data_IF_999446590038
#
_entry.id   IF_999446590038
#
_cell.length_a   1.000
_cell.length_b   1.000
_cell.length_c   1.000
_cell.angle_alpha   90.00
_cell.angle_beta   90.00
_cell.angle_gamma   90.00
#
_symmetry.space_group_name_H-M   'P 1'
#
loop_
_entity.id
_entity.type
_entity.pdbx_description
1 polymer ?
#
# COMPACT_ATOMS: atom_id res chain seq x y z
N UNK A 1 0.68 -3.06 3.57
CA UNK A 1 1.10 -1.79 3.42
C UNK A 1 0.23 -0.95 4.78
N UNK A 2 0.93 -0.89 5.74
CA UNK A 2 0.51 -0.53 7.58
C UNK A 2 0.41 1.06 7.16
N UNK A 3 -0.88 2.01 7.18
CA UNK A 3 -0.63 3.35 6.97
C UNK A 3 0.18 4.01 8.53
N UNK A 4 -0.10 3.48 9.51
CA UNK A 4 0.44 3.48 10.77
C UNK A 4 1.98 4.10 11.12
N UNK A 5 2.76 3.30 10.21
CA UNK A 5 4.30 3.17 10.04
C UNK A 5 4.94 4.88 9.25
N UNK A 6 3.65 5.53 8.29
CA UNK A 6 3.91 6.92 8.29
C UNK A 6 3.48 7.91 9.09
N UNK A 7 2.57 7.67 9.50
CA UNK A 7 1.61 8.62 10.67
C UNK A 7 3.32 10.00 11.30
N UNK A 8 4.06 9.10 11.71
CA UNK A 8 5.36 10.26 12.56
C UNK A 8 5.20 11.11 11.29
N UNK A 9 5.60 11.16 10.37
CA UNK A 9 6.16 12.10 8.85
C UNK A 9 4.94 12.63 8.90
N UNK A 10 3.62 12.48 8.75
CA UNK A 10 2.76 13.22 8.67
C UNK A 10 2.34 14.38 9.45
N UNK A 11 2.60 13.64 10.72
CA UNK A 11 2.49 14.65 12.28
C UNK A 11 3.65 15.41 12.08
N UNK A 12 4.67 15.28 11.92
CA UNK A 12 5.71 16.33 11.61
C UNK A 12 5.90 17.37 10.60
N UNK A 13 5.29 17.09 9.37
CA UNK A 13 4.88 17.67 8.36
C UNK A 13 4.01 18.46 8.56
N UNK A 14 2.74 18.12 9.47
CA UNK A 14 1.47 18.61 9.69
C UNK A 14 2.18 20.26 11.07
N UNK A 15 2.91 19.66 11.76
CA UNK A 15 3.20 20.26 13.09
C UNK A 15 3.98 21.70 12.26
N UNK A 16 4.80 21.20 11.10
CA UNK A 16 5.66 22.42 10.75
C UNK A 16 5.55 22.83 10.03
N UNK A 17 3.77 22.71 9.36
CA UNK A 17 3.21 23.46 8.32
C UNK A 17 3.90 22.78 6.57
N UNK A 18 4.17 21.83 6.85
CA UNK A 18 5.43 21.44 5.53
C UNK A 18 4.53 20.49 4.40
N UNK A 19 4.49 20.92 3.23
CA UNK A 19 3.06 20.35 2.55
C UNK A 19 3.74 19.32 1.98
N UNK A 20 2.53 18.41 2.08
CA UNK A 20 2.62 17.08 1.05
C UNK A 20 2.07 16.87 0.10
N UNK A 21 2.99 16.46 -0.94
CA UNK A 21 2.20 16.01 -2.34
C UNK A 21 2.30 14.77 -2.80
N UNK A 22 1.18 14.36 -3.29
CA UNK A 22 1.07 13.12 -3.95
C UNK A 22 2.07 12.85 -5.26
N UNK A 23 2.61 11.87 -5.34
CA UNK A 23 3.47 11.66 -6.53
C UNK A 23 3.20 10.50 -7.35
N UNK A 24 2.06 9.62 -6.91
CA UNK A 24 1.80 8.51 -7.22
C UNK A 24 0.64 8.51 -8.37
N UNK A 25 0.32 7.60 -9.10
CA UNK A 25 -0.88 7.13 -10.01
C UNK A 25 -1.73 6.73 -9.61
N UNK A 26 -2.91 6.34 -9.89
CA UNK A 26 -4.15 5.60 -9.68
C UNK A 26 -3.73 3.76 -10.17
N UNK A 27 -4.14 2.76 -9.27
CA UNK A 27 -3.70 1.82 -9.83
C UNK A 27 -3.93 1.24 -10.76
N UNK A 28 -5.15 1.55 -11.63
CA UNK A 28 -5.57 1.45 -12.95
C UNK A 28 -4.58 1.89 -13.89
N UNK A 29 -3.84 2.98 -13.45
CA UNK A 29 -2.85 3.05 -14.78
C UNK A 29 -2.28 1.87 -14.60
N UNK A 30 -1.00 1.94 -13.45
CA UNK A 30 -0.17 0.80 -13.19
C UNK A 30 -0.91 -0.79 -13.86
N UNK A 31 -1.94 -1.16 -13.44
CA UNK A 31 -2.24 -2.33 -14.11
C UNK A 31 -2.91 -2.10 -15.81
N UNK A 32 -3.23 -1.35 -15.98
CA UNK A 32 -3.26 -0.97 -17.79
C UNK A 32 -2.26 -1.07 -18.73
N UNK A 33 -0.81 -0.58 -18.16
CA UNK A 33 0.17 -0.69 -18.64
C UNK A 33 0.79 -2.17 -18.43
N UNK A 34 0.61 -2.86 -17.26
CA UNK A 34 0.71 -4.19 -17.52
C UNK A 34 -0.03 -5.10 -17.84
N UNK A 35 -1.12 -4.95 -18.50
CA UNK A 35 -1.76 -5.33 -19.19
C UNK A 35 -1.70 -5.21 -20.84
N UNK A 36 -1.60 -4.09 -20.75
CA UNK A 36 -1.54 -3.29 -22.85
C UNK A 36 -0.15 -3.14 -22.94
N UNK A 37 0.70 -3.04 -22.16
CA UNK A 37 2.04 -2.44 -22.39
C UNK A 37 1.61 -0.53 -22.60
N UNK A 38 2.44 0.79 -22.45
CA UNK A 38 2.42 1.74 -21.87
C UNK A 38 1.72 2.45 -23.19
N UNK A 39 2.55 2.25 -24.64
CA UNK A 39 1.82 2.74 -25.88
C UNK A 39 0.30 2.86 -25.93
N UNK A 40 -0.50 1.10 -25.45
CA UNK A 40 -1.42 0.80 -26.26
C UNK A 40 -2.71 1.77 -25.10
N UNK A 41 -1.85 2.49 -23.56
CA UNK A 41 -2.86 3.37 -22.96
C UNK A 41 -3.37 4.70 -23.99
N UNK A 42 -4.89 5.14 -23.85
CA UNK A 42 -4.79 6.27 -23.96
C UNK A 42 -3.96 7.35 -23.76
N UNK A 43 -4.26 8.54 -24.07
CA UNK A 43 -3.07 9.80 -23.57
C UNK A 43 -3.95 10.39 -22.67
N UNK A 44 -5.14 10.46 -22.76
CA UNK A 44 -6.51 10.62 -21.72
C UNK A 44 -6.49 10.03 -20.48
N UNK A 45 -5.85 8.45 -19.95
CA UNK A 45 -5.98 8.02 -19.13
C UNK A 45 -4.50 7.65 -18.71
N UNK A 46 -3.52 8.54 -19.20
CA UNK A 46 -2.46 8.14 -18.67
C UNK A 46 -1.74 9.38 -17.41
N UNK A 47 -3.09 10.30 -17.00
CA UNK A 47 -3.01 11.14 -15.62
C UNK A 47 -2.11 12.08 -15.82
N UNK A 48 -1.37 12.38 -17.18
CA UNK A 48 -0.64 13.36 -17.39
C UNK A 48 0.75 12.67 -17.11
N UNK A 49 0.94 12.03 -17.07
CA UNK A 49 2.44 10.80 -17.25
C UNK A 49 3.31 10.75 -18.67
N UNK A 50 4.10 11.93 -18.73
CA UNK A 50 4.98 11.23 -19.99
C UNK A 50 5.42 10.28 -20.23
N UNK A 51 6.02 9.80 -21.19
CA UNK A 51 6.71 8.91 -21.64
C UNK A 51 7.72 8.71 -21.38
N UNK A 52 7.96 7.21 -20.16
CA UNK A 52 9.07 6.96 -19.51
C UNK A 52 10.57 6.95 -20.35
N UNK A 53 11.10 7.60 -19.75
CA UNK A 53 12.56 7.11 -20.21
C UNK A 53 12.83 5.59 -20.19
N UNK A 54 13.67 4.97 -21.39
CA UNK A 54 13.70 3.48 -21.05
C UNK A 54 14.42 3.02 -19.82
N UNK A 55 14.76 2.15 -19.32
CA UNK A 55 15.25 1.19 -18.40
C UNK A 55 16.83 1.20 -18.73
N UNK A 56 17.68 1.20 -17.79
CA UNK A 56 19.12 0.79 -18.14
C UNK A 56 19.14 -0.44 -17.50
N UNK A 57 20.06 -1.00 -18.30
CA UNK A 57 20.29 -2.44 -18.36
C UNK A 57 20.67 -3.16 -17.35
N UNK A 58 21.28 -2.80 -16.01
CA UNK A 58 21.28 -2.79 -14.57
C UNK A 58 20.01 -2.80 -14.10
N UNK A 59 19.00 -1.69 -14.04
CA UNK A 59 17.56 -1.35 -13.62
C UNK A 59 16.70 -2.79 -13.95
N UNK A 60 16.84 -3.13 -15.40
CA UNK A 60 16.37 -4.60 -15.83
C UNK A 60 16.37 -5.97 -15.32
N UNK A 61 18.13 -5.97 -15.15
CA UNK A 61 18.44 -6.68 -14.20
C UNK A 61 17.81 -7.43 -12.72
N UNK A 62 17.93 -6.27 -12.19
CA UNK A 62 17.20 -6.19 -11.36
C UNK A 62 15.34 -6.63 -11.00
N UNK A 63 14.53 -5.62 -11.67
CA UNK A 63 13.53 -6.05 -11.98
C UNK A 63 12.90 -7.65 -12.62
N UNK A 64 14.41 -7.83 -12.96
CA UNK A 64 13.99 -9.02 -13.74
C UNK A 64 13.90 -10.40 -12.73
N UNK A 65 15.47 -10.29 -11.57
CA UNK A 65 14.77 -10.86 -10.06
C UNK A 65 13.94 -10.61 -9.56
N UNK A 66 13.59 -9.35 -8.93
CA UNK A 66 12.11 -8.79 -8.51
C UNK A 66 11.23 -9.51 -9.55
N UNK A 67 10.97 -9.50 -10.32
CA UNK A 67 9.56 -10.31 -11.41
C UNK A 67 9.84 -11.65 -10.94
N UNK A 68 10.65 -12.63 -11.35
CA UNK A 68 11.07 -13.95 -10.97
C UNK A 68 10.69 -14.21 -9.55
N UNK A 69 11.19 -13.65 -9.10
CA UNK A 69 10.65 -13.90 -6.96
C UNK A 69 9.28 -13.52 -6.79
N UNK A 70 8.23 -13.50 -7.56
CA UNK A 70 6.76 -13.12 -7.43
C UNK A 70 6.10 -14.20 -8.43
N UNK A 71 7.19 -14.64 -9.32
CA UNK A 71 6.54 -15.77 -10.22
C UNK A 71 6.15 -17.29 -9.00
N UNK A 72 5.28 -17.91 -9.17
CA UNK A 72 5.18 -19.58 -9.16
C UNK A 72 6.07 -20.52 -9.57
N UNK A 73 6.89 -21.07 -8.51
CA UNK A 73 8.04 -21.99 -8.90
C UNK A 73 7.86 -22.47 -10.53
N UNK A 74 6.94 -23.14 -10.83
CA UNK A 74 6.47 -23.66 -12.09
C UNK A 74 6.41 -22.85 -12.91
N UNK A 75 6.50 -21.76 -12.91
CA UNK A 75 6.57 -20.67 -14.15
C UNK A 75 8.18 -19.74 -13.98
N UNK A 76 8.87 -20.33 -13.16
CA UNK A 76 10.28 -19.47 -13.14
C UNK A 76 10.99 -20.11 -14.39
N UNK A 77 11.23 -19.29 -15.46
CA UNK A 77 12.29 -19.49 -16.60
C UNK A 77 13.59 -19.59 -16.42
N UNK A 78 14.55 -19.62 -16.80
CA UNK A 78 15.42 -19.28 -17.31
C UNK A 78 15.55 -17.91 -17.56
N UNK A 79 16.72 -17.06 -16.84
CA UNK A 79 16.98 -15.45 -16.95
C UNK A 79 16.67 -15.07 -18.79
N UNK A 80 17.36 -15.97 -19.81
CA UNK A 80 17.52 -15.09 -20.74
C UNK A 80 16.32 -15.43 -21.93
N UNK A 81 15.55 -16.53 -21.75
CA UNK A 81 14.35 -16.66 -21.72
C UNK A 81 12.92 -15.29 -20.99
N UNK A 82 13.55 -15.52 -19.92
CA UNK A 82 12.34 -14.75 -19.23
C UNK A 82 12.76 -12.58 -19.76
N UNK A 83 14.10 -12.62 -20.27
CA UNK A 83 13.93 -11.08 -20.87
C UNK A 83 13.04 -11.02 -22.01
N UNK A 84 12.79 -12.30 -22.74
CA UNK A 84 12.06 -12.48 -23.71
C UNK A 84 10.61 -12.15 -23.70
N UNK A 85 10.13 -12.79 -22.68
CA UNK A 85 8.52 -12.65 -22.09
C UNK A 85 7.82 -10.83 -22.35
N UNK A 86 6.82 -11.00 -22.61
CA UNK A 86 6.34 -9.84 -22.98
C UNK A 86 5.42 -9.27 -21.70
N UNK A 87 5.43 -10.34 -20.81
CA UNK A 87 5.37 -10.22 -19.48
C UNK A 87 6.19 -9.41 -18.56
N UNK A 88 6.83 -10.01 -18.42
CA UNK A 88 8.32 -9.38 -17.98
C UNK A 88 8.83 -7.76 -18.79
N UNK A 89 8.31 -7.44 -20.23
CA UNK A 89 8.46 -6.51 -20.66
C UNK A 89 7.29 -5.35 -20.52
N UNK A 90 6.21 -5.99 -20.39
CA UNK A 90 4.96 -5.02 -19.85
C UNK A 90 5.38 -4.49 -18.06
N UNK A 91 5.89 -5.35 -17.41
CA UNK A 91 6.35 -5.21 -16.00
C UNK A 91 7.15 -4.38 -15.50
N UNK A 92 8.16 -4.24 -16.63
CA UNK A 92 9.46 -3.00 -16.31
C UNK A 92 8.81 -1.87 -17.01
N UNK A 93 7.67 -2.03 -18.18
CA UNK A 93 6.73 -0.69 -18.37
C UNK A 93 5.68 -0.21 -17.33
N UNK A 94 5.65 -0.72 -16.57
CA UNK A 94 4.65 -0.15 -15.81
C UNK A 94 5.53 0.32 -14.31
N UNK A 95 6.64 -0.42 -14.15
CA UNK A 95 7.31 0.17 -13.18
C UNK A 95 8.31 1.58 -13.46
N UNK A 96 8.64 1.76 -14.92
CA UNK A 96 8.89 2.71 -14.86
C UNK A 96 7.95 3.92 -15.53
N UNK A 97 6.61 3.51 -15.36
CA UNK A 97 5.65 4.59 -15.37
C UNK A 97 5.17 5.18 -14.02
N UNK A 98 5.52 4.17 -12.78
CA UNK A 98 5.65 4.66 -11.89
C UNK A 98 6.91 5.80 -11.58
N UNK A 99 8.13 5.28 -11.68
CA UNK A 99 9.29 5.89 -11.77
C UNK A 99 9.22 7.57 -12.49
N UNK A 100 8.61 7.53 -13.20
CA UNK A 100 8.15 8.69 -14.36
C UNK A 100 7.29 9.72 -13.59
N UNK A 101 6.11 8.88 -13.19
CA UNK A 101 4.71 10.02 -12.29
C UNK A 101 5.54 10.20 -11.05
N UNK A 102 6.23 9.29 -10.05
CA UNK A 102 6.93 10.18 -9.05
C UNK A 102 8.19 11.18 -9.63
N UNK A 103 8.66 11.25 -10.24
CA UNK A 103 9.53 12.28 -10.74
C UNK A 103 9.16 13.70 -11.26
N UNK A 104 8.10 13.36 -12.12
CA UNK A 104 7.21 14.48 -12.26
C UNK A 104 6.85 15.15 -11.51
N UNK A 105 6.02 14.39 -10.49
CA UNK A 105 5.93 15.26 -9.07
C UNK A 105 6.76 16.14 -8.24
N UNK A 106 8.08 15.03 -8.03
CA UNK A 106 9.44 15.66 -7.03
C UNK A 106 9.74 17.44 -8.45
N UNK A 107 9.64 16.82 -9.48
CA UNK A 107 9.77 17.95 -10.47
C UNK A 107 8.75 19.02 -10.25
N UNK A 108 7.81 18.67 -10.61
CA UNK A 108 6.64 19.67 -9.93
C UNK A 108 6.68 20.70 -8.58
N UNK A 109 7.22 19.96 -7.69
CA UNK A 109 7.26 20.19 -5.82
C UNK A 109 8.39 21.41 -6.59
N UNK A 110 9.57 20.86 -7.15
CA UNK A 110 10.45 21.85 -6.84
C UNK A 110 10.87 23.41 -7.89
N UNK A 111 10.08 23.04 -9.18
CA UNK A 111 9.20 24.61 -9.61
C UNK A 111 8.60 25.11 -9.25
N UNK A 112 7.21 24.93 -8.54
CA UNK A 112 6.58 25.71 -7.79
C UNK A 112 7.23 26.13 -6.25
N UNK A 113 8.19 25.92 -5.37
CA UNK A 113 9.41 26.53 -4.66
C UNK A 113 10.11 26.14 -5.08
N UNK A 114 11.15 27.42 -5.89
CA UNK A 114 12.41 27.24 -5.81
C UNK A 114 13.46 27.67 -4.87
N UNK A 115 14.35 26.99 -4.61
CA UNK A 115 15.10 27.09 -3.62
C UNK A 115 14.52 25.97 -2.42
N UNK A 116 13.19 25.86 -2.64
CA UNK A 116 12.66 24.57 -0.92
C UNK A 116 13.39 23.11 -1.10
N UNK A 117 14.41 22.61 0.22
CA UNK A 117 13.99 21.30 -0.19
C UNK A 117 13.15 20.32 -0.35
N UNK A 118 13.06 20.06 -1.72
CA UNK A 118 11.85 18.34 -1.51
C UNK A 118 12.74 17.32 -1.35
N UNK A 119 11.53 16.46 -0.32
CA UNK A 119 12.07 15.47 -0.09
C UNK A 119 11.03 14.23 -0.59
N UNK A 120 11.84 13.47 -1.57
CA UNK A 120 10.82 12.38 -1.84
C UNK A 120 10.66 11.21 -1.34
N UNK A 121 9.61 10.48 -0.73
CA UNK A 121 9.71 9.58 -0.09
C UNK A 121 8.87 8.16 -0.71
N UNK A 122 9.56 6.62 -0.99
CA UNK A 122 9.35 6.14 -1.92
C UNK A 122 9.58 4.83 -1.38
N UNK A 123 9.47 3.82 -2.12
CA UNK A 123 9.98 2.06 -2.02
C UNK A 123 11.01 2.11 -2.42
N UNK A 124 12.23 1.80 -1.54
CA UNK A 124 13.73 1.48 -1.72
C UNK A 124 13.76 1.02 -3.04
N UNK A 125 13.34 0.13 -3.84
CA UNK A 125 13.56 -0.48 -5.30
C UNK A 125 13.58 1.11 -6.25
N UNK A 126 12.86 1.75 -6.19
CA UNK A 126 12.73 3.22 -6.88
C UNK A 126 13.87 4.07 -6.67
N UNK A 127 14.73 4.10 -5.83
CA UNK A 127 15.52 4.88 -4.93
C UNK A 127 16.97 4.32 -5.20
N UNK A 128 17.14 3.06 -5.00
CA UNK A 128 18.75 2.49 -5.03
C UNK A 128 18.96 2.43 -6.75
N UNK A 129 20.93 2.68 -6.38
CA UNK A 129 21.93 2.70 -7.55
C UNK A 129 20.81 4.02 -8.60
N UNK A 130 20.19 4.70 -7.88
CA UNK A 130 19.42 6.07 -8.53
C UNK A 130 19.09 5.13 -9.64
N UNK A 131 18.49 4.30 -10.33
CA UNK A 131 18.07 3.57 -11.59
C UNK A 131 16.69 3.65 -12.20
N UNK A 132 15.86 3.95 -11.05
CA UNK A 132 14.54 4.48 -11.14
C UNK A 132 13.93 5.79 -11.26
N UNK A 133 14.12 6.30 -9.89
CA UNK A 133 13.39 7.95 -10.07
C UNK A 133 14.51 8.74 -10.50
N UNK A 134 15.75 8.63 -9.63
CA UNK A 134 16.81 9.55 -10.07
C UNK A 134 16.93 9.63 -11.61
N UNK A 135 16.79 7.98 -12.24
CA UNK A 135 16.80 8.27 -13.89
C UNK A 135 15.88 9.02 -14.67
N UNK A 136 15.06 8.70 -13.96
CA UNK A 136 13.44 9.84 -14.78
C UNK A 136 13.87 11.39 -14.76
N UNK A 137 14.25 11.53 -13.22
CA UNK A 137 14.80 13.00 -13.77
C UNK A 137 15.52 13.58 -14.34
N UNK A 138 16.85 13.27 -14.54
CA UNK A 138 18.12 13.10 -14.84
C UNK A 138 17.70 13.30 -16.56
N UNK A 139 16.50 12.11 -16.91
CA UNK A 139 16.05 12.30 -18.43
C UNK A 139 15.17 13.63 -18.89
N UNK A 140 15.03 14.42 -17.31
CA UNK A 140 14.17 15.49 -17.86
C UNK A 140 14.76 16.85 -17.50
N UNK A 141 16.15 16.49 -17.67
CA UNK A 141 17.20 17.42 -17.61
C UNK A 141 17.10 18.07 -15.79
N UNK A 142 16.92 17.42 -15.16
CA UNK A 142 16.99 18.05 -13.73
C UNK A 142 18.45 17.02 -13.06
N UNK A 143 18.83 17.95 -12.10
CA UNK A 143 20.29 16.94 -11.38
C UNK A 143 19.72 16.19 -10.39
N UNK A 144 20.02 14.87 -10.72
CA UNK A 144 20.10 13.94 -9.89
C UNK A 144 20.10 14.70 -8.36
N UNK A 145 18.64 13.81 -7.81
CA UNK A 145 18.35 13.88 -6.14
C UNK A 145 20.07 13.05 -5.42
N UNK A 146 20.03 13.33 -4.13
CA UNK A 146 20.83 12.53 -3.73
C UNK A 146 19.47 11.25 -3.10
N UNK A 147 20.12 10.24 -2.46
CA UNK A 147 19.38 8.98 -2.41
C UNK A 147 19.97 8.84 -1.08
N UNK A 148 18.68 8.75 0.16
CA UNK A 148 19.42 8.50 1.08
C UNK A 148 18.42 7.05 1.71
N UNK A 149 18.89 6.15 2.29
CA UNK A 149 18.78 4.54 2.26
C UNK A 149 18.56 4.04 3.69
N UNK A 150 17.39 4.25 4.46
CA UNK A 150 17.19 3.23 5.58
C UNK A 150 17.51 1.77 5.50
N UNK A 151 19.00 1.44 6.38
CA UNK A 151 19.12 -0.06 6.26
C UNK A 151 18.89 -0.61 7.20
N UNK A 152 18.21 -1.99 7.62
CA UNK A 152 18.32 -2.74 8.49
C UNK A 152 19.18 -3.27 9.05
N UNK A 153 19.37 -2.76 10.38
CA UNK A 153 21.54 -2.95 10.94
C UNK A 153 21.40 -4.20 10.84
N UNK A 154 20.72 -5.01 11.67
CA UNK A 154 20.49 -6.61 11.41
C UNK A 154 20.59 -7.30 9.74
N UNK A 155 20.82 -6.64 9.29
CA UNK A 155 20.72 -7.12 8.11
C UNK A 155 22.04 -7.61 6.91
N UNK A 156 22.13 -8.32 6.37
CA UNK A 156 23.57 -8.22 5.50
C UNK A 156 24.48 -7.46 4.87
N UNK A 157 25.74 -7.01 5.54
CA UNK A 157 26.36 -5.96 4.95
C UNK A 157 26.75 -6.30 3.80
N UNK A 158 26.98 -7.63 3.63
CA UNK A 158 27.49 -7.65 1.82
C UNK A 158 26.66 -7.05 0.81
N UNK A 159 25.84 -7.07 0.83
CA UNK A 159 24.59 -6.18 0.05
C UNK A 159 25.15 -4.52 -0.07
N UNK A 160 25.23 -4.12 1.09
CA UNK A 160 26.15 -2.98 0.89
C UNK A 160 27.27 -2.44 0.03
N UNK A 161 26.89 -2.26 -0.51
CA UNK A 161 27.36 -2.13 -2.36
C UNK A 161 27.90 -0.53 -2.60
N UNK A 162 28.96 -0.17 -3.02
CA UNK A 162 29.00 0.92 -3.96
C UNK A 162 27.95 1.50 -4.87
N UNK A 163 27.61 3.02 -4.66
CA UNK A 163 26.12 3.19 -5.72
C UNK A 163 25.29 2.68 -5.34
N UNK A 164 24.91 1.86 -4.47
CA UNK A 164 23.80 1.77 -3.98
C UNK A 164 22.83 3.35 -3.41
N UNK A 165 23.31 3.86 -2.55
CA UNK A 165 22.97 5.30 -2.30
C UNK A 165 24.08 6.06 -1.67
N UNK A 166 23.81 7.13 -1.63
CA UNK A 166 24.45 8.18 -1.59
C UNK A 166 24.85 8.54 0.07
N UNK A 167 23.86 8.05 0.82
CA UNK A 167 24.15 7.50 2.03
C UNK A 167 22.98 6.43 2.74
N UNK A 168 23.82 5.50 3.50
CA UNK A 168 22.96 4.53 4.38
C UNK A 168 22.97 4.82 5.95
N UNK A 169 21.60 4.70 6.12
CA UNK A 169 21.31 5.18 7.96
C UNK A 169 21.11 3.96 9.07
N UNK A 170 21.52 3.26 9.09
CA UNK A 170 21.44 1.65 10.10
C UNK A 170 20.30 1.99 10.89
N UNK A 171 19.52 1.69 11.21
CA UNK A 171 17.92 1.45 11.71
C UNK A 171 17.62 0.11 12.56
N UNK A 172 17.84 0.00 13.86
CA UNK A 172 17.38 -1.39 14.39
C UNK A 172 15.78 -0.92 14.03
N UNK A 173 15.52 -2.54 13.98
CA UNK A 173 14.30 -3.15 13.67
C UNK A 173 13.75 -2.90 14.89
N UNK A 174 12.44 -1.88 14.79
CA UNK A 174 11.54 -1.54 15.81
C UNK A 174 11.45 -2.88 16.38
N UNK A 175 11.03 -2.97 17.96
CA UNK A 175 10.80 -3.98 18.55
C UNK A 175 9.31 -4.50 17.61
N UNK A 176 9.56 -5.73 17.10
CA UNK A 176 8.05 -6.28 16.47
C UNK A 176 6.70 -5.75 17.78
N UNK A 177 6.06 -5.21 17.28
CA UNK A 177 4.82 -4.87 17.76
C UNK A 177 3.87 -6.35 18.07
N UNK A 178 3.75 -6.29 19.34
CA UNK A 178 3.13 -7.38 19.75
C UNK A 178 2.10 -7.21 19.13
N UNK A 179 1.69 -8.81 17.70
CA UNK A 179 0.56 -8.31 17.55
C UNK A 179 -0.22 -8.29 17.95
N UNK A 180 -1.19 -7.35 17.92
CA UNK A 180 -2.37 -7.39 18.63
C UNK A 180 -3.11 -7.88 17.94
N UNK A 181 -3.40 -8.81 18.20
CA UNK A 181 -4.60 -10.05 17.38
C UNK A 181 -5.78 -8.95 16.73
N UNK A 182 -5.41 -8.91 15.40
CA UNK A 182 -6.79 -8.35 14.89
C UNK A 182 -8.35 -8.68 15.09
N UNK A 183 -8.59 -7.84 15.96
CA UNK A 183 -9.97 -6.91 16.56
C UNK A 183 -11.13 -8.28 15.09
N UNK A 184 -11.74 -9.62 15.80
CA UNK A 184 -12.68 -9.88 15.27
C UNK A 184 -13.88 -10.26 15.99
N UNK A 185 -14.82 -9.93 15.21
CA UNK A 185 -16.32 -10.26 15.82
C UNK A 185 -16.29 -11.91 16.11
N UNK A 186 -16.22 -12.26 15.14
CA UNK A 186 -16.41 -13.81 14.86
C UNK A 186 -17.93 -13.89 14.12
N UNK A 187 -17.96 -13.62 13.32
CA UNK A 187 -18.92 -13.83 12.16
C UNK A 187 -18.53 -14.00 10.60
N UNK A 188 -19.04 -14.81 9.88
CA UNK A 188 -18.89 -14.61 7.96
C UNK A 188 -19.89 -13.56 7.77
N UNK A 189 -19.78 -13.12 6.65
CA UNK A 189 -20.33 -11.72 6.05
C UNK A 189 -21.49 -12.26 5.01
N UNK A 190 -22.58 -12.27 4.66
CA UNK A 190 -23.16 -12.19 3.14
C UNK A 190 -23.71 -11.06 2.46
N UNK A 191 -23.73 -10.81 1.84
CA UNK A 191 -24.38 -9.81 0.65
C UNK A 191 -25.89 -9.74 1.40
N UNK A 192 -26.37 -8.38 1.16
CA UNK A 192 -28.08 -8.62 1.09
C UNK A 192 -28.44 -7.11 0.46
N UNK A 193 -29.59 -6.82 0.28
CA UNK A 193 -30.24 -5.68 -0.57
C UNK A 193 -30.34 -4.68 0.14
N UNK A 194 -30.59 -4.84 1.54
CA UNK A 194 -30.32 -3.28 2.64
C UNK A 194 -29.83 -3.37 3.72
N UNK A 195 -28.14 -3.77 3.49
CA UNK A 195 -27.24 -4.08 4.44
C UNK A 195 -26.26 -5.23 4.19
N UNK A 196 -25.50 -5.96 5.54
CA UNK A 196 -24.90 -7.05 5.24
C UNK A 196 -25.62 -7.94 6.00
N UNK A 197 -25.38 -9.18 6.13
CA UNK A 197 -26.15 -10.51 6.64
C UNK A 197 -25.23 -11.21 7.27
N UNK A 198 -25.43 -11.79 7.87
CA UNK A 198 -24.81 -12.63 9.15
C UNK A 198 -24.91 -13.86 8.35
N UNK A 199 -23.98 -14.52 7.90
CA UNK A 199 -24.20 -16.09 7.49
C UNK A 199 -23.83 -17.20 8.48
N UNK A 200 -23.16 -16.60 9.68
CA UNK A 200 -22.23 -17.72 10.62
C UNK A 200 -22.05 -16.59 11.48
N UNK A 201 -21.89 -17.29 12.83
CA UNK A 201 -21.60 -17.03 14.40
C UNK A 201 -20.53 -17.85 15.06
N UNK A 202 -19.06 -17.55 15.29
CA UNK A 202 -18.10 -18.46 15.83
C UNK A 202 -18.56 -18.49 17.17
N UNK A 203 -18.79 -19.82 17.99
CA UNK A 203 -18.72 -20.20 19.09
C UNK A 203 -17.48 -19.66 19.78
N UNK A 204 -17.93 -18.68 21.11
CA UNK A 204 -16.81 -17.83 21.88
C UNK A 204 -16.91 -17.27 21.76
N UNK A 205 -17.22 -16.01 20.65
CA UNK A 205 -17.01 -14.77 19.82
C UNK A 205 -17.01 -14.07 20.71
N UNK A 206 -16.73 -12.69 20.11
CA UNK A 206 -17.40 -11.60 20.46
C UNK A 206 -18.93 -11.30 19.86
N UNK A 207 -19.30 -11.79 18.80
CA UNK A 207 -20.29 -11.73 18.35
C UNK A 207 -21.72 -12.54 19.16
N UNK A 208 -21.17 -13.63 18.84
CA UNK A 208 -21.88 -14.73 20.14
C UNK A 208 -22.33 -14.12 21.44
N UNK A 209 -20.78 -13.66 22.52
CA UNK A 209 -21.73 -12.76 23.66
C UNK A 209 -22.48 -11.60 23.42
N UNK A 210 -22.51 -10.73 22.06
CA UNK A 210 -22.99 -9.32 21.66
C UNK A 210 -24.34 -10.03 21.71
N UNK A 211 -24.82 -11.73 21.69
CA UNK A 211 -26.08 -11.70 21.07
C UNK A 211 -26.45 -11.87 19.33
N UNK A 212 -25.53 -11.73 18.64
CA UNK A 212 -25.64 -11.61 17.31
C UNK A 212 -25.65 -13.30 16.64
N UNK A 213 -26.57 -13.12 15.62
CA UNK A 213 -27.14 -14.76 15.57
C UNK A 213 -27.25 -14.67 13.74
N UNK A 214 -26.78 -15.98 13.11
CA UNK A 214 -27.13 -16.36 11.71
C UNK A 214 -28.54 -15.83 11.45
N UNK A 215 -28.66 -14.89 10.32
CA UNK A 215 -29.81 -14.53 9.60
C UNK A 215 -29.89 -12.80 10.13
N UNK A 216 -29.37 -12.50 11.03
CA UNK A 216 -29.20 -11.01 11.30
C UNK A 216 -28.79 -10.00 10.36
N UNK A 217 -29.39 -8.86 9.68
CA UNK A 217 -28.93 -8.11 8.88
C UNK A 217 -28.19 -6.70 9.56
N UNK A 218 -27.38 -6.43 9.01
CA UNK A 218 -26.52 -5.58 9.92
C UNK A 218 -27.06 -4.30 9.13
N UNK A 219 -28.08 -3.33 9.80
CA UNK A 219 -28.35 -2.13 9.10
C UNK A 219 -27.26 -0.81 9.09
N UNK A 220 -26.44 -0.89 10.23
CA UNK A 220 -25.93 0.22 11.00
C UNK A 220 -24.59 -0.26 11.79
N UNK A 221 -23.75 -0.04 11.71
CA UNK A 221 -22.36 -0.04 12.34
C UNK A 221 -21.47 0.99 12.65
N UNK A 222 -21.50 1.40 13.74
CA UNK A 222 -20.74 2.62 14.05
C UNK A 222 -21.73 3.73 13.39
N UNK A 223 -22.45 3.67 13.86
CA UNK A 223 -23.50 5.48 12.66
C UNK A 223 -23.40 5.27 11.89
N UNK A 224 -22.78 4.45 10.94
CA UNK A 224 -23.19 4.26 9.41
C UNK A 224 -23.30 2.89 8.91
N UNK A 225 -24.26 3.02 8.17
CA UNK A 225 -25.23 1.77 7.74
C UNK A 225 -23.97 1.05 6.13
N UNK A 226 -24.01 0.32 6.02
CA UNK A 226 -23.03 -0.89 5.48
C UNK A 226 -23.80 -1.82 4.34
N UNK A 227 -22.99 -1.13 2.90
CA UNK A 227 -23.16 -1.88 2.17
C UNK A 227 -22.67 -2.48 1.17
N UNK A 228 -21.87 -3.00 2.37
CA UNK A 228 -20.82 -4.36 1.75
C UNK A 228 -20.08 -4.82 2.89
N UNK A 229 -19.41 -6.15 3.00
CA UNK A 229 -18.92 -6.81 3.97
C UNK A 229 -17.63 -6.03 4.45
N UNK A 230 -16.64 -5.73 3.29
CA UNK A 230 -15.48 -5.03 3.83
C UNK A 230 -15.56 -3.93 4.86
N UNK A 231 -16.85 -3.09 4.56
CA UNK A 231 -17.15 -2.13 5.22
C UNK A 231 -17.46 -2.54 6.72
N UNK A 232 -17.98 -3.68 7.15
CA UNK A 232 -18.20 -4.05 8.18
C UNK A 232 -16.77 -4.83 9.27
N UNK A 233 -16.08 -5.45 8.03
CA UNK A 233 -14.57 -5.43 8.58
C UNK A 233 -14.26 -4.58 8.59
N UNK A 234 -14.04 -3.54 7.79
CA UNK A 234 -13.41 -2.13 8.46
C UNK A 234 -13.72 -1.19 9.52
N UNK A 235 -15.26 -1.66 10.13
CA UNK A 235 -15.32 -0.65 11.03
C UNK A 235 -15.13 -1.89 12.63
N UNK A 236 -14.77 -2.90 12.19
CA UNK A 236 -14.54 -4.12 13.25
C UNK A 236 -13.07 -3.69 13.60
N UNK A 237 -11.98 -3.61 12.35
CA UNK A 237 -10.86 -3.21 12.68
C UNK A 237 -10.48 -2.02 12.98
N UNK A 238 -11.02 -1.16 12.95
CA UNK A 238 -10.84 -0.10 13.72
C UNK A 238 -10.66 0.16 15.37
N UNK A 239 -11.74 -1.26 16.20
CA UNK A 239 -12.12 -1.26 17.09
C UNK A 239 -10.31 -1.25 18.13
N UNK A 240 -10.28 -0.48 18.91
CA UNK A 240 -8.93 -0.80 19.95
C UNK A 240 -9.19 -1.82 20.91
N UNK A 241 -8.60 -1.96 21.62
CA UNK A 241 -8.75 -3.10 22.94
C UNK A 241 -9.59 -2.33 23.81
N UNK A 242 -10.76 -2.91 24.52
CA UNK A 242 -11.27 -2.10 25.38
C UNK A 242 -12.62 -1.12 24.78
N UNK A 243 -12.24 -1.35 23.53
CA UNK A 243 -13.30 -0.21 22.85
C UNK A 243 -15.02 -0.92 22.49
N UNK A 244 -15.84 -0.60 22.45
CA UNK A 244 -17.24 -0.83 22.05
C UNK A 244 -17.89 -0.17 20.80
N UNK A 245 -18.24 -1.35 20.15
CA UNK A 245 -18.74 -1.18 18.75
C UNK A 245 -20.45 -1.31 18.93
N UNK A 246 -21.05 -0.24 18.39
CA UNK A 246 -22.48 -0.15 18.48
C UNK A 246 -22.85 -0.66 16.99
N UNK A 247 -24.15 -1.36 16.67
CA UNK A 247 -24.81 -1.91 15.78
C UNK A 247 -26.43 -2.13 15.96
N UNK A 248 -26.89 -1.89 15.26
CA UNK A 248 -28.21 -2.35 14.76
C UNK A 248 -28.29 -3.18 13.75
N UNK A 249 -29.15 -3.90 14.09
CA UNK A 249 -29.24 -5.33 13.01
C UNK A 249 -30.47 -5.44 13.23
N UNK A 250 -31.39 -5.91 11.82
CA UNK A 250 -32.98 -6.52 11.51
C UNK A 250 -33.18 -8.22 12.09
N UNK A 251 -34.02 -8.35 13.04
CA UNK A 251 -34.20 -9.93 13.22
C UNK A 251 -35.24 -10.05 12.74
N UNK A 252 -35.66 -11.05 11.67
CA UNK A 252 -37.36 -10.83 11.07
C UNK A 252 -37.86 -9.41 11.42
N UNK A 253 -38.63 -9.34 12.05
CA UNK A 253 -39.46 -7.84 11.93
C UNK A 253 -38.99 -6.95 12.70
N UNK A 254 -38.11 -7.12 13.72
CA UNK A 254 -37.62 -6.11 14.96
C UNK A 254 -36.16 -5.76 14.73
N UNK A 255 -35.80 -4.37 14.60
CA UNK A 255 -34.92 -3.70 14.70
C UNK A 255 -34.35 -3.75 16.24
N UNK A 256 -33.18 -4.03 16.20
CA UNK A 256 -32.94 -4.68 18.04
C UNK A 256 -31.49 -3.59 17.86
N UNK A 257 -30.97 -2.61 18.77
CA UNK A 257 -29.67 -2.22 19.13
C UNK A 257 -28.93 -2.90 19.71
N UNK A 258 -27.66 -3.44 19.44
CA UNK A 258 -26.79 -3.73 20.08
C UNK A 258 -24.99 -3.36 20.27
N UNK A 259 -24.34 -3.76 21.25
CA UNK A 259 -23.30 -2.85 21.54
C UNK A 259 -22.13 -4.28 21.35
N UNK A 260 -21.36 -4.65 20.63
CA UNK A 260 -19.96 -5.45 20.59
C UNK A 260 -18.85 -4.97 21.55
N UNK A 261 -18.56 -5.59 22.45
CA UNK A 261 -17.50 -5.30 23.72
C UNK A 261 -16.42 -5.70 22.95
N UNK A 262 -14.98 -5.14 23.09
CA UNK A 262 -13.85 -5.32 22.73
C UNK A 262 -12.84 -6.19 23.78
N UNK A 263 -12.75 -7.09 24.32
CA UNK A 263 -12.02 -7.14 25.44
C UNK A 263 -10.78 -5.87 25.85
N UNK A 264 -10.33 -5.38 26.88
CA UNK A 264 -9.08 -4.94 27.12
C UNK A 264 -7.92 -5.93 26.68
N UNK A 265 -6.78 -5.51 26.54
CA UNK A 265 -5.38 -6.21 26.02
C UNK A 265 -5.72 -6.58 27.71
N UNK A 266 -4.74 -7.96 27.69
CA UNK A 266 -4.10 -8.21 28.89
C UNK A 266 -3.01 -8.30 28.90
N UNK A 267 -2.83 -7.27 29.85
CA UNK A 267 -1.49 -6.79 30.69
C UNK A 267 -0.39 -7.78 30.14
N UNK A 268 0.78 -7.88 29.49
CA UNK A 268 1.45 -9.41 29.25
C UNK A 268 2.19 -9.89 30.82
#
# INVERSE_FOLDING_TARGET
>A
FDPALYLPIFHFARMNRIPLVAVNVERSLVQSVSEKGYAAVPVSEREGVSEPAPAIAAYEDMLLESWRDHLPPDKQQDAALARQDDEFRRFVESQLVWDRAMAQGIADAARQKPGAVVVGLMGSGHVIHGWGVSHQLQQMGLKAPLALLPWDRDGDCATLVPGLADAVFGVAEPPRAVQVARPRLGITLEPAENGVRIGAVTAGSIAERTGLRKGDLIIEIAGVRPEQAIEVAAAVMRQAPGTWLPLKIQRGSRTLELVAKFPAASEP
#
